data_IF_266276512050
#
_entry.id   IF_266276512050
#
_cell.length_a   1.000
_cell.length_b   1.000
_cell.length_c   1.000
_cell.angle_alpha   90.00
_cell.angle_beta   90.00
_cell.angle_gamma   90.00
#
_symmetry.space_group_name_H-M   'P 1'
#
loop_
_entity.id
_entity.type
_entity.pdbx_description
1 polymer ?
#
# COMPACT_ATOMS: atom_id res chain seq x y z
N UNK A 1 -11.86 1.26 20.50
CA UNK A 1 -12.94 1.05 18.99
C UNK A 1 -13.15 0.05 18.95
N UNK A 2 -14.56 0.10 18.21
CA UNK A 2 -15.50 -1.64 18.71
C UNK A 2 -14.98 -1.78 17.40
N UNK A 3 -14.39 -2.71 17.03
CA UNK A 3 -13.51 -3.66 15.80
C UNK A 3 -14.97 -4.19 15.02
N UNK A 4 -15.98 -4.59 15.59
CA UNK A 4 -17.19 -5.19 14.86
C UNK A 4 -17.57 -3.74 14.07
N UNK A 5 -17.93 -2.74 14.51
CA UNK A 5 -18.26 -1.84 13.71
C UNK A 5 -17.67 -0.85 12.83
N UNK A 6 -16.44 -0.87 13.05
CA UNK A 6 -15.75 -0.85 12.15
C UNK A 6 -15.91 -1.57 10.70
N UNK A 7 -15.59 -2.66 11.03
CA UNK A 7 -15.93 -4.04 10.02
C UNK A 7 -17.00 -3.80 9.36
N UNK A 8 -18.08 -3.37 9.90
CA UNK A 8 -19.49 -2.94 9.16
C UNK A 8 -19.06 -1.90 8.43
N UNK A 9 -18.44 -0.95 8.97
CA UNK A 9 -18.33 0.68 7.88
C UNK A 9 -17.51 0.71 6.78
N UNK A 10 -16.77 -0.23 6.82
CA UNK A 10 -15.26 -0.93 5.82
C UNK A 10 -16.04 -1.54 4.55
N UNK A 11 -17.30 -2.69 5.20
CA UNK A 11 -17.93 -3.75 4.18
C UNK A 11 -18.80 -2.71 3.41
N UNK A 12 -19.72 -1.78 3.92
CA UNK A 12 -20.87 -1.09 3.51
C UNK A 12 -19.81 0.29 2.19
N UNK A 13 -19.01 0.96 2.82
CA UNK A 13 -17.90 1.41 1.62
C UNK A 13 -17.45 0.87 0.72
N UNK A 14 -16.87 -1.00 1.16
CA UNK A 14 -16.70 -1.03 -0.60
C UNK A 14 -17.88 -1.59 -1.33
N UNK A 15 -19.27 -2.11 -1.00
CA UNK A 15 -19.96 -2.43 -1.35
C UNK A 15 -20.68 -1.06 -2.39
N UNK A 16 -20.37 0.13 -1.54
CA UNK A 16 -20.62 1.29 -2.16
C UNK A 16 -19.69 1.63 -3.27
N UNK A 17 -18.52 1.24 -3.30
CA UNK A 17 -17.20 1.70 -4.16
C UNK A 17 -17.81 0.90 -5.53
N UNK A 18 -18.02 -0.34 -5.30
CA UNK A 18 -17.98 -1.80 -6.35
C UNK A 18 -19.59 -0.55 -7.28
N UNK A 19 -20.58 -0.47 -6.45
CA UNK A 19 -21.83 -0.39 -6.91
C UNK A 19 -21.86 0.77 -7.88
N UNK A 20 -21.01 1.79 -7.36
CA UNK A 20 -20.82 3.64 -7.79
C UNK A 20 -19.99 3.59 -8.75
N UNK A 21 -18.46 2.84 -8.50
CA UNK A 21 -17.28 3.47 -9.28
C UNK A 21 -16.84 2.41 -10.08
N UNK A 22 -16.79 1.42 -9.72
CA UNK A 22 -16.64 0.14 -10.91
C UNK A 22 -17.18 -0.32 -12.09
N UNK A 23 -16.70 -0.59 -13.27
CA UNK A 23 -17.63 -0.98 -14.45
C UNK A 23 -18.30 -2.30 -14.12
N UNK A 24 -18.06 -3.10 -13.00
CA UNK A 24 -18.57 -4.55 -13.28
C UNK A 24 -19.23 -5.34 -11.92
N UNK A 25 -19.38 -6.68 -11.44
CA UNK A 25 -19.83 -6.88 -10.51
C UNK A 25 -18.58 -7.91 -10.05
N UNK A 26 -17.40 -6.94 -8.86
CA UNK A 26 -16.30 -7.30 -8.46
C UNK A 26 -17.03 -7.92 -6.96
N UNK A 27 -16.42 -9.34 -6.58
CA UNK A 27 -16.29 -9.62 -5.69
C UNK A 27 -15.43 -9.21 -4.09
N UNK A 28 -16.31 -8.56 -3.45
CA UNK A 28 -15.24 -7.85 -1.81
C UNK A 28 -15.18 -9.11 -1.13
N UNK A 29 -13.67 -9.24 -0.94
CA UNK A 29 -12.66 -10.14 -0.09
C UNK A 29 -12.22 -9.52 0.96
N UNK A 30 -12.81 -9.93 2.36
CA UNK A 30 -11.56 -9.57 3.39
C UNK A 30 -10.21 -9.93 3.24
N UNK A 31 -8.96 -8.89 3.36
CA UNK A 31 -7.99 -9.56 3.00
C UNK A 31 -7.56 -9.82 4.81
N UNK A 32 -7.08 -10.63 5.45
CA UNK A 32 -6.65 -10.67 6.53
C UNK A 32 -4.99 -10.15 6.60
N UNK A 33 -4.94 -9.10 6.84
CA UNK A 33 -3.48 -8.32 6.80
C UNK A 33 -3.00 -8.11 8.18
N UNK A 34 -1.87 -8.11 8.58
CA UNK A 34 -1.16 -7.90 9.49
C UNK A 34 -1.76 -6.23 10.03
N UNK A 35 -2.46 -5.67 10.97
CA UNK A 35 -2.97 -5.25 11.43
C UNK A 35 -2.05 -3.86 12.55
N UNK A 36 -1.27 -2.54 11.99
CA UNK A 36 -0.49 -1.50 12.27
C UNK A 36 -0.97 -1.34 13.74
N UNK A 37 0.49 -1.33 14.73
CA UNK A 37 -0.06 -1.21 15.71
C UNK A 37 0.77 0.38 16.50
N UNK A 38 0.82 1.28 15.08
CA UNK A 38 1.54 2.60 15.80
C UNK A 38 0.69 3.29 14.69
N UNK A 39 0.78 4.61 14.81
CA UNK A 39 -0.76 5.65 14.20
C UNK A 39 0.38 5.95 13.20
N UNK A 40 1.10 6.06 12.73
CA UNK A 40 1.53 6.66 11.54
C UNK A 40 2.29 5.92 10.35
N UNK A 41 1.98 4.41 10.43
CA UNK A 41 2.56 3.18 9.60
C UNK A 41 1.67 3.10 8.26
N UNK A 42 0.31 3.74 8.40
CA UNK A 42 -1.04 3.49 7.52
C UNK A 42 -0.35 3.10 5.86
N UNK A 43 -0.02 4.21 5.49
CA UNK A 43 0.38 4.20 4.11
C UNK A 43 1.37 3.13 3.94
N UNK A 44 2.71 2.91 4.77
CA UNK A 44 3.63 1.75 4.86
C UNK A 44 2.88 0.43 4.15
N UNK A 45 1.97 0.56 5.55
CA UNK A 45 0.89 -1.14 5.38
C UNK A 45 0.11 -1.45 3.91
N UNK A 46 -0.31 -0.33 3.93
CA UNK A 46 -0.71 -0.25 1.99
C UNK A 46 0.31 -0.61 1.06
N UNK A 47 1.55 0.27 1.00
CA UNK A 47 2.38 0.07 0.12
C UNK A 47 2.92 -1.67 0.21
N UNK A 48 2.94 -1.97 1.13
CA UNK A 48 3.71 -3.51 1.73
C UNK A 48 2.33 -4.76 0.90
N UNK A 49 0.96 -4.10 1.71
CA UNK A 49 -0.04 -5.32 0.90
C UNK A 49 -0.21 -5.58 -0.75
N UNK A 50 0.22 -4.45 -1.05
CA UNK A 50 0.05 -4.42 -2.81
C UNK A 50 1.50 -5.17 -2.96
N UNK A 51 3.17 -4.36 -2.70
CA UNK A 51 4.19 -5.15 -3.00
C UNK A 51 4.19 -6.50 -2.56
N UNK A 52 3.68 -7.11 -1.99
CA UNK A 52 3.56 -9.06 -1.60
C UNK A 52 2.75 -9.20 -2.41
N UNK A 53 1.92 -8.94 -3.22
CA UNK A 53 0.90 -9.25 -4.23
C UNK A 53 1.54 -9.54 -5.29
N UNK A 54 2.71 -8.42 -5.65
CA UNK A 54 3.75 -8.45 -7.01
C UNK A 54 5.00 -9.02 -6.78
N UNK A 55 5.62 -8.69 -5.58
CA UNK A 55 6.60 -9.78 -5.87
C UNK A 55 6.72 -10.47 -4.23
N UNK A 56 6.88 -11.68 -4.46
CA UNK A 56 6.87 -12.29 -3.32
C UNK A 56 7.65 -12.42 -2.50
N UNK A 57 9.34 -12.42 -2.97
CA UNK A 57 10.29 -11.99 -2.23
C UNK A 57 10.32 -10.70 -1.18
N UNK A 58 9.47 -9.85 -0.94
CA UNK A 58 9.45 -9.30 -0.12
C UNK A 58 8.91 -9.04 1.10
N UNK A 59 9.89 -9.40 1.70
CA UNK A 59 10.01 -9.45 3.41
C UNK A 59 9.20 -8.64 4.17
N UNK A 60 8.57 -9.52 5.32
CA UNK A 60 7.49 -9.14 6.14
C UNK A 60 8.00 -8.66 7.73
N UNK A 61 9.34 -7.90 7.65
CA UNK A 61 9.94 -7.39 8.74
C UNK A 61 8.60 -6.01 9.06
N UNK A 62 8.17 -6.28 10.38
CA UNK A 62 7.46 -5.81 10.90
C UNK A 62 7.56 -4.92 12.17
N UNK A 63 9.03 -5.18 12.57
CA UNK A 63 9.27 -4.25 13.71
C UNK A 63 9.80 -2.89 13.29
N UNK A 64 9.76 -2.26 14.18
CA UNK A 64 10.07 -0.65 14.31
C UNK A 64 11.03 -0.43 13.14
N UNK A 65 12.22 -0.64 13.35
CA UNK A 65 13.30 -1.00 13.31
C UNK A 65 13.12 -1.37 11.20
N UNK A 66 12.69 -2.52 11.31
CA UNK A 66 12.14 -2.96 9.62
C UNK A 66 11.29 -2.07 9.00
N UNK A 67 10.43 -1.23 9.78
CA UNK A 67 9.13 -0.23 8.88
C UNK A 67 10.37 0.83 8.69
N UNK A 68 10.71 1.52 9.24
CA UNK A 68 11.94 2.47 8.88
C UNK A 68 12.79 2.02 7.77
N UNK A 69 13.41 0.82 7.83
CA UNK A 69 14.00 0.26 6.84
C UNK A 69 13.50 0.76 5.76
N UNK A 70 12.20 0.01 5.77
CA UNK A 70 11.28 0.11 4.16
C UNK A 70 11.04 1.39 3.68
N UNK A 71 10.88 2.54 5.10
CA UNK A 71 10.76 3.82 4.24
C UNK A 71 11.49 4.65 3.49
N UNK A 72 12.75 4.14 4.55
CA UNK A 72 14.40 5.08 3.22
C UNK A 72 14.52 4.04 2.14
N UNK A 73 14.05 2.74 1.87
CA UNK A 73 14.05 2.15 0.82
C UNK A 73 13.30 2.45 -0.10
N UNK A 74 12.09 3.06 0.21
CA UNK A 74 11.03 3.92 -0.43
C UNK A 74 11.57 5.12 -1.15
N UNK A 75 12.06 6.01 -0.58
CA UNK A 75 12.68 7.49 -0.35
C UNK A 75 13.91 6.94 -1.51
N UNK A 76 15.14 6.43 -1.29
CA UNK A 76 15.76 5.94 -1.99
C UNK A 76 15.04 5.20 -3.54
N UNK A 77 14.40 4.52 -3.44
CA UNK A 77 13.48 4.20 -4.58
C UNK A 77 13.09 5.41 -5.78
N UNK A 78 12.44 6.60 -4.50
CA UNK A 78 12.08 7.74 -5.35
C UNK A 78 13.09 8.40 -5.93
N UNK A 79 13.96 8.75 -5.51
CA UNK A 79 14.99 9.48 -5.68
C UNK A 79 16.06 9.15 -6.81
N UNK A 80 16.48 7.82 -7.08
CA UNK A 80 16.65 6.79 -7.66
C UNK A 80 16.21 7.36 -9.15
N UNK A 81 14.64 6.71 -9.25
CA UNK A 81 13.71 6.93 -10.22
C UNK A 81 13.93 8.54 -10.82
N UNK A 82 13.54 9.39 -9.78
CA UNK A 82 13.90 10.73 -10.30
C UNK A 82 15.20 11.46 -10.75
N UNK A 83 16.03 10.54 -10.40
CA UNK A 83 17.58 10.92 -11.15
C UNK A 83 17.32 10.39 -12.62
N UNK A 84 16.94 9.14 -12.56
CA UNK A 84 16.98 8.39 -14.02
C UNK A 84 16.36 9.20 -15.11
N UNK A 85 14.91 9.75 -14.41
CA UNK A 85 14.01 10.60 -15.05
C UNK A 85 14.75 12.39 -15.73
N UNK A 86 15.40 12.24 -14.83
CA UNK A 86 16.23 13.91 -15.65
C UNK A 86 17.49 13.53 -16.62
N UNK A 87 18.11 12.09 -16.52
CA UNK A 87 18.97 11.88 -17.57
C UNK A 87 18.53 11.57 -18.87
N UNK A 88 16.58 11.09 -19.03
CA UNK A 88 16.17 11.24 -20.49
C UNK A 88 15.63 12.60 -21.19
N UNK A 89 15.37 13.40 -20.28
CA UNK A 89 15.16 14.92 -20.45
C UNK A 89 15.97 15.30 -21.28
N UNK A 90 17.16 15.32 -21.33
CA UNK A 90 18.65 16.02 -22.22
C UNK A 90 19.00 15.04 -23.47
N UNK A 91 18.56 14.04 -23.61
CA UNK A 91 18.95 13.29 -24.85
C UNK A 91 18.00 13.58 -25.84
N UNK A 92 17.27 14.34 -26.53
CA UNK A 92 16.93 14.85 -28.03
C UNK A 92 17.48 16.47 -28.35
N UNK A 93 18.27 16.26 -29.45
CA UNK A 93 18.41 16.98 -29.70
C UNK A 93 19.69 16.19 -31.28
#
# INVERSE_FOLDING_TARGET
>A
MDKRANNKLLTELAKELVKTSLPGAYSITPVHSLIQKDGDSCGLFICLIFWRRFLKEAGNDYTSAGLLRRRWNILKCILDFSDESKGKETGSS
#
